data_IF_909597711581
#
_entry.id   IF_909597711581
#
_cell.length_a   1.000
_cell.length_b   1.000
_cell.length_c   1.000
_cell.angle_alpha   90.00
_cell.angle_beta   90.00
_cell.angle_gamma   90.00
#
_symmetry.space_group_name_H-M   'P 1'
#
loop_
_entity.id
_entity.type
_entity.pdbx_description
1 polymer ?
#
# COMPACT_ATOMS: atom_id res chain seq x y z
N UNK A 1 -3.99 18.77 6.77
CA UNK A 1 -3.12 17.69 7.47
C UNK A 1 -3.73 17.01 8.32
N UNK A 2 -3.08 15.85 8.73
CA UNK A 2 -3.92 14.57 9.64
C UNK A 2 -3.27 14.40 10.36
N UNK A 3 -2.70 14.15 12.04
CA UNK A 3 -2.28 13.85 13.00
C UNK A 3 -2.80 12.36 13.46
N UNK A 4 -1.12 11.61 13.68
CA UNK A 4 -1.30 10.16 14.19
C UNK A 4 -0.08 10.21 15.60
N UNK A 5 -1.47 9.85 16.55
CA UNK A 5 -0.25 9.48 17.79
C UNK A 5 -0.08 7.63 17.71
N UNK A 6 0.87 7.67 18.09
CA UNK A 6 1.36 6.00 18.20
C UNK A 6 1.76 5.81 19.48
N UNK A 7 0.57 5.06 20.30
CA UNK A 7 0.97 4.89 21.70
C UNK A 7 1.49 3.52 22.04
N UNK A 8 2.15 3.22 23.70
CA UNK A 8 2.83 2.04 23.74
C UNK A 8 3.84 1.56 22.36
N UNK A 9 4.79 2.73 21.60
CA UNK A 9 6.01 1.56 21.20
C UNK A 9 6.88 1.81 21.86
N UNK A 10 7.50 0.48 21.14
CA UNK A 10 8.77 -0.14 21.91
C UNK A 10 9.92 0.96 21.43
N UNK A 11 10.51 1.03 23.62
CA UNK A 11 11.68 2.38 22.73
C UNK A 11 13.19 2.43 21.85
N UNK A 12 13.16 0.93 21.49
CA UNK A 12 14.07 -0.09 20.31
C UNK A 12 13.72 0.54 19.29
N UNK A 13 12.18 0.82 18.84
CA UNK A 13 11.41 1.23 17.28
C UNK A 13 11.94 2.63 17.28
N UNK A 14 11.91 3.33 18.75
CA UNK A 14 12.04 4.55 18.36
C UNK A 14 13.16 5.09 18.18
N UNK A 15 14.53 4.49 18.97
CA UNK A 15 15.91 4.95 18.70
C UNK A 15 16.37 4.18 17.09
N UNK A 16 15.58 3.22 16.99
CA UNK A 16 15.96 2.67 15.38
C UNK A 16 15.09 3.92 14.07
N UNK A 17 14.43 4.15 14.66
CA UNK A 17 13.97 5.44 13.33
C UNK A 17 14.65 6.97 14.19
N UNK A 18 15.07 7.22 15.06
CA UNK A 18 16.08 8.26 15.33
C UNK A 18 17.26 8.22 14.86
N UNK A 19 17.96 7.10 15.00
CA UNK A 19 19.26 6.72 14.45
C UNK A 19 18.99 7.04 12.51
N UNK A 20 17.69 5.86 12.06
CA UNK A 20 17.81 6.52 10.55
C UNK A 20 17.25 8.16 10.14
N UNK A 21 16.65 8.61 11.12
CA UNK A 21 16.44 9.83 10.90
C UNK A 21 17.89 10.90 10.70
N UNK A 22 18.62 10.46 11.49
CA UNK A 22 19.63 11.55 11.74
C UNK A 22 20.89 10.77 10.18
N UNK A 23 21.06 9.85 9.95
CA UNK A 23 21.33 9.11 8.69
C UNK A 23 21.26 10.13 7.64
N UNK A 24 19.90 10.51 7.40
CA UNK A 24 18.76 11.16 6.22
C UNK A 24 19.24 12.38 6.91
N UNK A 25 19.72 13.14 7.69
CA UNK A 25 19.60 14.98 7.90
C UNK A 25 18.26 15.08 7.72
N UNK A 26 17.56 14.32 9.00
CA UNK A 26 15.62 14.89 8.60
C UNK A 26 15.55 14.84 10.11
N UNK A 27 14.55 15.53 10.65
CA UNK A 27 13.67 15.00 12.07
C UNK A 27 13.17 14.14 11.74
N UNK A 28 13.06 13.52 13.39
CA UNK A 28 12.19 12.10 13.68
C UNK A 28 11.29 11.98 13.36
N UNK A 29 10.46 13.22 12.99
CA UNK A 29 9.02 13.63 12.40
C UNK A 29 8.75 13.48 10.74
N UNK A 30 9.38 13.84 10.47
CA UNK A 30 9.98 14.05 9.21
C UNK A 30 10.14 12.61 8.31
N UNK A 31 11.29 11.43 8.91
CA UNK A 31 11.91 10.26 8.92
C UNK A 31 10.53 9.85 8.77
N UNK A 32 9.54 9.71 9.89
CA UNK A 32 8.65 8.77 10.36
C UNK A 32 7.21 9.08 9.16
N UNK A 33 7.19 10.27 8.51
CA UNK A 33 6.10 10.37 7.29
C UNK A 33 6.75 10.00 6.39
N UNK A 34 7.96 10.15 5.78
CA UNK A 34 9.25 9.67 4.93
C UNK A 34 8.78 7.83 4.38
N UNK A 35 9.03 7.00 5.97
CA UNK A 35 8.72 5.98 6.03
C UNK A 35 6.92 5.48 5.76
N UNK A 36 6.12 6.06 6.09
CA UNK A 36 4.82 6.22 6.06
C UNK A 36 4.31 6.11 4.36
N UNK A 37 4.83 7.41 4.37
CA UNK A 37 4.70 7.77 2.56
C UNK A 37 5.15 6.45 1.38
N UNK A 38 6.86 6.07 2.08
CA UNK A 38 7.31 4.62 1.18
C UNK A 38 6.26 3.50 1.46
N UNK A 39 5.71 3.47 3.14
CA UNK A 39 4.95 1.81 3.25
C UNK A 39 4.06 2.42 2.13
N UNK A 40 3.42 3.04 1.83
CA UNK A 40 1.84 3.47 1.14
C UNK A 40 2.26 3.82 -0.19
N UNK A 41 3.02 3.77 -0.81
CA UNK A 41 3.74 3.56 -1.91
C UNK A 41 3.65 5.05 -2.73
N UNK A 42 3.42 5.94 -1.75
CA UNK A 42 3.75 7.75 -1.91
C UNK A 42 5.18 7.91 -2.44
N UNK A 43 6.14 7.79 -2.14
CA UNK A 43 7.49 8.17 -2.28
C UNK A 43 7.82 6.97 -3.64
N UNK A 44 7.21 7.12 -4.84
CA UNK A 44 8.18 6.46 -6.19
C UNK A 44 9.18 8.33 -6.20
N UNK A 45 10.46 7.15 -6.17
CA UNK A 45 11.50 8.51 -6.75
C UNK A 45 11.21 8.68 -8.43
N UNK A 46 10.93 10.10 -8.47
CA UNK A 46 10.53 10.60 -9.72
C UNK A 46 11.77 10.36 -10.41
N UNK A 47 11.52 8.77 -11.47
CA UNK A 47 12.86 8.61 -12.45
C UNK A 47 13.06 6.95 -12.22
N UNK A 48 12.40 6.40 -11.38
CA UNK A 48 12.41 4.89 -11.79
C UNK A 48 11.30 4.69 -12.73
N UNK A 49 11.64 4.83 -14.19
CA UNK A 49 10.26 4.63 -15.09
C UNK A 49 11.18 2.58 -14.88
N UNK A 50 11.20 1.62 -13.92
CA UNK A 50 10.77 0.11 -14.19
C UNK A 50 9.88 -0.14 -14.57
N UNK A 51 9.56 -0.35 -15.80
CA UNK A 51 8.73 -1.11 -16.33
C UNK A 51 8.00 -2.01 -15.87
N UNK A 52 8.21 -3.04 -14.61
CA UNK A 52 7.94 -4.46 -14.33
C UNK A 52 7.64 -4.74 -12.91
N UNK A 53 6.92 -3.79 -12.31
CA UNK A 53 6.19 -4.11 -10.71
C UNK A 53 4.85 -3.84 -10.63
N UNK A 54 3.77 -4.13 -10.40
CA UNK A 54 2.44 -3.61 -10.25
C UNK A 54 2.45 -3.55 -8.66
N UNK A 55 2.41 -2.19 -8.46
CA UNK A 55 1.43 -1.43 -7.62
C UNK A 55 0.05 -0.93 -7.24
N UNK A 56 -0.96 -1.93 -7.59
CA UNK A 56 -1.99 -1.60 -6.56
C UNK A 56 -2.28 -2.38 -5.22
N UNK A 57 -3.32 -2.04 -5.05
CA UNK A 57 -3.83 -2.55 -3.70
C UNK A 57 -4.79 -3.73 -4.14
N UNK A 58 -5.17 -3.71 -4.86
CA UNK A 58 -5.90 -4.67 -5.72
C UNK A 58 -4.81 -6.34 -5.76
N UNK A 59 -3.78 -5.85 -6.15
CA UNK A 59 -2.51 -7.35 -5.75
C UNK A 59 -2.81 -8.28 -4.76
N UNK A 60 -2.83 -7.11 -3.75
CA UNK A 60 -2.52 -7.74 -1.72
C UNK A 60 -3.81 -8.13 -1.95
N UNK A 61 -4.72 -7.53 -2.27
CA UNK A 61 -6.55 -8.53 -1.92
C UNK A 61 -6.62 -9.13 -3.15
N UNK A 62 -5.88 -11.06 -3.47
CA UNK A 62 -6.06 -11.84 -3.96
C UNK A 62 -7.51 -11.80 -4.93
N UNK A 63 -7.83 -10.99 -5.81
CA UNK A 63 -8.35 -10.92 -6.75
C UNK A 63 -7.29 -11.07 -8.22
N UNK A 64 -7.32 -12.03 -8.33
CA UNK A 64 -6.40 -12.97 -9.58
C UNK A 64 -6.57 -12.32 -11.00
N UNK A 65 -6.06 -11.05 -11.32
CA UNK A 65 -6.45 -10.58 -12.52
C UNK A 65 -6.33 -11.91 -13.39
N UNK A 66 -7.12 -12.80 -13.65
CA UNK A 66 -7.64 -13.03 -14.98
C UNK A 66 -8.18 -11.77 -15.38
N UNK A 67 -8.10 -11.26 -16.83
CA UNK A 67 -8.27 -10.29 -17.67
C UNK A 67 -9.58 -10.20 -18.33
N UNK A 68 -10.82 -10.31 -17.06
CA UNK A 68 -11.65 -10.83 -17.91
C UNK A 68 -12.31 -9.63 -18.39
N UNK A 69 -12.94 -9.47 -19.56
CA UNK A 69 -13.43 -8.59 -20.17
C UNK A 69 -14.39 -8.31 -19.82
N UNK A 70 -15.28 -6.69 -19.17
CA UNK A 70 -16.53 -6.35 -18.46
C UNK A 70 -17.48 -7.45 -19.19
N UNK A 71 -17.83 -8.13 -20.22
CA UNK A 71 -18.97 -9.09 -20.49
C UNK A 71 -18.92 -10.21 -19.76
N UNK A 72 -17.60 -10.94 -19.46
CA UNK A 72 -17.47 -12.12 -18.87
C UNK A 72 -17.77 -11.74 -17.48
N UNK A 73 -17.40 -10.68 -16.91
CA UNK A 73 -17.67 -10.08 -15.30
C UNK A 73 -19.36 -10.36 -15.11
N UNK A 74 -19.88 -9.55 -15.79
CA UNK A 74 -21.31 -9.47 -16.46
C UNK A 74 -21.80 -11.02 -16.27
N UNK A 75 -21.46 -11.79 -16.90
CA UNK A 75 -22.02 -12.95 -17.40
C UNK A 75 -21.52 -14.11 -15.93
N UNK A 76 -20.62 -13.88 -15.20
CA UNK A 76 -20.31 -14.61 -13.83
C UNK A 76 -21.09 -13.87 -12.45
N UNK A 77 -21.57 -12.70 -12.92
CA UNK A 77 -22.60 -11.99 -11.74
C UNK A 77 -23.86 -12.98 -11.99
N UNK A 78 -24.36 -12.79 -13.50
CA UNK A 78 -25.80 -13.12 -13.93
C UNK A 78 -25.49 -14.71 -13.38
N UNK A 79 -24.19 -15.43 -13.50
CA UNK A 79 -24.44 -16.95 -13.42
C UNK A 79 -24.68 -16.71 -11.75
N UNK A 80 -23.62 -16.56 -10.92
CA UNK A 80 -23.98 -16.67 -9.35
C UNK A 80 -25.27 -15.97 -9.18
N UNK A 81 -26.06 -15.27 -9.91
CA UNK A 81 -27.59 -14.58 -9.11
C UNK A 81 -28.54 -15.99 -9.14
N UNK A 82 -28.70 -16.75 -10.83
CA UNK A 82 -29.38 -18.22 -10.95
C UNK A 82 -29.08 -18.73 -9.71
N UNK A 83 -27.82 -18.79 -9.67
CA UNK A 83 -27.71 -20.49 -8.48
C UNK A 83 -28.16 -20.05 -7.23
N UNK A 84 -28.50 -18.74 -6.87
CA UNK A 84 -28.74 -18.17 -5.58
C UNK A 84 -30.36 -18.37 -5.28
N UNK A 85 -31.12 -18.11 -6.94
CA UNK A 85 -32.85 -18.17 -6.80
C UNK A 85 -33.07 -19.43 -7.17
N UNK A 86 -32.18 -20.41 -6.81
CA UNK A 86 -32.74 -22.29 -7.62
C UNK A 86 -32.78 -22.59 -5.85
#
# INVERSE_FOLDING_TARGET
MGQIVVRQLEDAVLEAVKLRAAANNRSTEAEVRAILSSAVGLTSPAGSLNPDMPKRFSDFVGIASKRSTQEEIDAYVRSLRDEWER
#
